data_IF_449676908138
#
_entry.id   IF_449676908138
#
_cell.length_a   1.000
_cell.length_b   1.000
_cell.length_c   1.000
_cell.angle_alpha   90.00
_cell.angle_beta   90.00
_cell.angle_gamma   90.00
#
_symmetry.space_group_name_H-M   'P 1'
#
loop_
_entity.id
_entity.type
_entity.pdbx_description
1 polymer ?
#
# COMPACT_ATOMS: atom_id res chain seq x y z
N UNK A 1 5.77 -38.43 29.98
CA UNK A 1 5.92 -38.47 28.37
C UNK A 1 6.12 -37.46 27.68
N UNK A 2 7.91 -37.98 26.77
CA UNK A 2 8.91 -37.06 26.64
C UNK A 2 7.69 -36.95 24.95
N UNK A 3 7.37 -36.07 24.30
CA UNK A 3 6.94 -36.37 22.81
C UNK A 3 8.50 -35.99 22.29
N UNK A 4 8.83 -36.91 21.44
CA UNK A 4 10.31 -36.67 20.30
C UNK A 4 9.52 -36.76 19.43
N UNK A 5 9.58 -35.63 18.92
CA UNK A 5 9.05 -35.44 17.24
C UNK A 5 10.24 -35.98 16.91
N UNK A 6 10.34 -37.10 16.01
CA UNK A 6 11.13 -37.74 15.12
C UNK A 6 10.91 -36.81 13.78
N UNK A 7 11.52 -35.70 13.30
CA UNK A 7 11.47 -35.07 12.40
C UNK A 7 11.90 -36.18 11.04
N UNK A 8 11.56 -36.91 10.49
CA UNK A 8 12.01 -37.46 9.00
C UNK A 8 12.84 -36.36 8.42
N UNK A 9 14.33 -36.12 8.32
CA UNK A 9 15.31 -35.40 7.53
C UNK A 9 14.59 -35.81 6.16
N UNK A 10 14.23 -35.00 5.52
CA UNK A 10 13.72 -35.33 4.22
C UNK A 10 14.62 -34.46 3.42
N UNK A 11 15.83 -34.75 3.11
CA UNK A 11 16.50 -34.54 2.44
C UNK A 11 16.23 -33.99 0.77
N UNK A 12 16.24 -32.72 1.01
CA UNK A 12 15.75 -31.90 -0.47
C UNK A 12 16.57 -32.46 -1.54
N UNK A 13 16.41 -33.03 -2.66
CA UNK A 13 17.59 -33.16 -3.87
C UNK A 13 18.22 -32.27 -3.74
N UNK A 14 19.73 -32.17 -4.55
CA UNK A 14 20.38 -30.79 -4.43
C UNK A 14 20.06 -30.23 -5.54
N UNK A 15 19.19 -29.48 -5.28
CA UNK A 15 18.27 -28.39 -6.39
C UNK A 15 19.27 -27.00 -6.43
N UNK A 16 19.84 -27.33 -7.55
CA UNK A 16 20.77 -25.80 -7.80
C UNK A 16 20.35 -24.72 -7.43
N UNK A 17 20.49 -24.00 -6.74
CA UNK A 17 20.31 -22.60 -6.63
C UNK A 17 19.94 -21.85 -7.98
N UNK A 18 18.22 -21.37 -7.77
CA UNK A 18 17.97 -20.61 -9.22
C UNK A 18 18.83 -19.27 -8.94
N UNK A 19 19.43 -19.28 -10.04
CA UNK A 19 20.00 -17.98 -10.29
C UNK A 19 19.50 -16.96 -10.89
N UNK A 20 19.42 -15.69 -9.97
CA UNK A 20 18.69 -15.04 -10.75
C UNK A 20 19.74 -14.39 -12.05
N UNK A 21 18.72 -13.94 -12.91
CA UNK A 21 19.07 -13.58 -14.67
C UNK A 21 19.01 -12.43 -14.65
N UNK A 22 18.54 -11.62 -13.56
CA UNK A 22 18.37 -9.79 -13.83
C UNK A 22 17.46 -9.99 -14.51
N UNK A 23 16.16 -8.85 -14.12
CA UNK A 23 15.61 -8.50 -14.58
C UNK A 23 15.53 -7.45 -15.95
N UNK A 24 15.03 -6.73 -16.91
CA UNK A 24 15.32 -6.04 -17.70
C UNK A 24 14.97 -4.73 -16.75
N UNK A 25 15.55 -3.58 -17.15
CA UNK A 25 15.53 -2.37 -16.07
C UNK A 25 14.10 -1.69 -16.42
N UNK A 26 13.07 -1.39 -16.50
CA UNK A 26 12.18 -0.44 -17.50
C UNK A 26 12.82 0.79 -16.43
N UNK A 27 12.84 1.81 -17.50
CA UNK A 27 12.72 3.28 -16.68
C UNK A 27 11.87 3.93 -16.44
N UNK A 28 11.92 4.41 -15.15
CA UNK A 28 10.66 4.59 -14.51
C UNK A 28 10.05 6.41 -15.38
N UNK A 29 8.69 5.99 -15.28
CA UNK A 29 8.11 7.31 -16.54
C UNK A 29 8.28 8.66 -15.79
N UNK A 30 8.12 9.58 -16.04
CA UNK A 30 8.17 10.95 -15.72
C UNK A 30 6.93 11.08 -15.12
N UNK A 31 6.39 11.73 -13.91
CA UNK A 31 5.00 12.14 -12.91
C UNK A 31 4.48 13.01 -13.76
N UNK A 32 3.23 13.23 -14.33
CA UNK A 32 3.01 14.55 -14.18
C UNK A 32 2.47 15.60 -13.09
N UNK A 33 2.63 16.69 -13.58
CA UNK A 33 3.07 17.83 -12.25
C UNK A 33 1.54 17.39 -11.40
N UNK A 34 0.20 17.32 -12.14
CA UNK A 34 -0.55 17.14 -10.96
C UNK A 34 -0.86 15.81 -10.47
N UNK A 35 -0.03 14.57 -10.87
CA UNK A 35 -0.32 13.27 -10.11
C UNK A 35 0.54 13.26 -8.80
N UNK A 36 0.18 12.47 -8.10
CA UNK A 36 0.47 11.61 -7.12
C UNK A 36 1.54 10.14 -7.66
N UNK A 37 2.59 10.02 -7.09
CA UNK A 37 2.87 8.40 -7.13
C UNK A 37 2.58 7.60 -5.88
N UNK A 38 1.34 6.84 -6.33
CA UNK A 38 1.05 5.41 -5.65
C UNK A 38 1.81 5.30 -5.12
N UNK A 39 2.45 4.87 -3.67
CA UNK A 39 2.91 3.88 -3.00
C UNK A 39 2.15 3.23 -1.97
N UNK A 40 2.38 1.67 -1.89
CA UNK A 40 1.94 1.00 -0.76
C UNK A 40 2.71 -0.03 -0.26
N UNK A 41 2.08 -0.20 1.00
CA UNK A 41 2.99 -1.43 1.69
C UNK A 41 1.63 -2.01 3.20
N UNK A 42 2.27 -2.98 4.06
CA UNK A 42 1.49 -3.59 4.88
C UNK A 42 1.86 -2.78 6.23
N UNK A 43 1.14 -2.94 7.26
CA UNK A 43 1.53 -2.05 8.12
C UNK A 43 0.93 -3.31 9.56
N UNK A 44 1.96 -3.82 10.46
CA UNK A 44 1.90 -4.89 11.63
C UNK A 44 0.48 -5.79 11.95
N UNK A 45 -0.35 -4.27 12.46
CA UNK A 45 -1.68 -4.12 12.25
C UNK A 45 -2.66 -3.97 11.15
N UNK A 46 -3.12 -4.77 9.88
CA UNK A 46 -3.77 -4.94 9.02
C UNK A 46 -5.09 -5.64 9.40
N UNK A 47 -6.31 -5.73 8.56
CA UNK A 47 -7.20 -6.51 8.46
C UNK A 47 -7.62 -7.40 8.22
N UNK A 48 -5.89 -8.29 8.44
CA UNK A 48 -5.93 -10.05 8.13
C UNK A 48 -6.59 -10.42 9.12
N UNK A 49 -6.72 -11.57 8.54
CA UNK A 49 -7.63 -12.80 9.34
C UNK A 49 -7.00 -13.03 10.85
N UNK A 50 -5.53 -13.26 10.84
CA UNK A 50 -4.95 -13.31 12.55
C UNK A 50 -5.56 -12.44 13.44
N UNK A 51 -5.48 -10.78 12.87
CA UNK A 51 -5.88 -9.73 13.61
C UNK A 51 -6.94 -9.36 13.87
N UNK A 52 -8.50 -10.03 12.39
CA UNK A 52 -9.25 -9.67 12.53
C UNK A 52 -10.46 -10.45 13.61
N UNK A 53 -9.77 -11.70 14.01
CA UNK A 53 -10.13 -13.12 14.27
C UNK A 53 -9.92 -12.75 16.46
N UNK A 54 -8.80 -11.92 16.68
CA UNK A 54 -8.12 -11.09 18.05
C UNK A 54 -8.80 -10.08 18.84
N UNK A 55 -9.63 -10.76 19.24
CA UNK A 55 -10.08 -9.21 19.66
C UNK A 55 -9.46 -8.32 20.52
N UNK A 56 -8.32 -8.53 21.24
CA UNK A 56 -7.59 -7.60 21.70
C UNK A 56 -6.06 -6.93 20.63
N UNK A 57 -6.29 -7.63 19.07
CA UNK A 57 -5.59 -6.46 18.12
C UNK A 57 -6.86 -5.75 17.30
N UNK A 58 -7.73 -6.73 17.42
CA UNK A 58 -8.67 -5.47 16.20
C UNK A 58 -8.52 -4.32 16.60
N UNK A 59 -8.62 -4.17 17.88
CA UNK A 59 -8.79 -2.28 17.97
C UNK A 59 -7.48 -1.63 17.23
N UNK A 60 -6.34 -2.21 17.03
CA UNK A 60 -5.22 -1.73 16.32
C UNK A 60 -5.02 -1.47 15.13
N UNK A 61 -5.98 -2.21 14.38
CA UNK A 61 -6.26 -1.51 13.31
C UNK A 61 -7.06 -0.61 12.76
N UNK A 62 -5.57 0.56 12.02
CA UNK A 62 -5.82 2.22 12.06
C UNK A 62 -7.29 1.91 10.57
N UNK A 63 -7.59 3.26 10.75
CA UNK A 63 -8.93 3.35 9.84
C UNK A 63 -8.17 3.45 8.29
N UNK A 64 -8.80 3.47 7.24
CA UNK A 64 -7.67 3.88 5.90
C UNK A 64 -7.91 4.88 5.90
N UNK A 65 -6.28 5.64 5.16
CA UNK A 65 -5.92 6.94 4.72
C UNK A 65 -5.30 6.98 3.83
N UNK A 66 -5.33 8.18 2.64
CA UNK A 66 -4.10 8.98 2.16
C UNK A 66 -3.34 9.60 2.49
N UNK A 67 -2.05 8.97 2.89
CA UNK A 67 -0.68 9.60 3.75
C UNK A 67 -0.54 10.61 2.32
N UNK A 68 -0.21 11.65 2.57
CA UNK A 68 0.87 12.95 1.69
C UNK A 68 0.75 13.42 2.52
N UNK A 69 2.70 14.30 1.83
CA UNK A 69 3.06 15.07 2.75
C UNK A 69 1.98 16.30 2.63
N UNK A 70 2.36 17.10 4.06
CA UNK A 70 1.32 18.46 4.08
C UNK A 70 1.67 19.52 3.21
N UNK A 71 2.75 20.02 2.29
CA UNK A 71 2.82 20.75 1.29
C UNK A 71 1.95 20.50 -0.33
N UNK A 72 1.33 18.96 -0.15
CA UNK A 72 -0.02 18.44 -1.13
C UNK A 72 -0.79 18.61 -0.54
N UNK A 73 -1.28 18.87 0.43
CA UNK A 73 -2.40 19.29 1.01
C UNK A 73 -2.87 20.72 0.80
N UNK A 74 -2.11 21.42 1.16
CA UNK A 74 -1.98 22.63 0.09
C UNK A 74 -1.65 23.07 -0.98
N UNK A 75 -1.12 22.34 -1.53
CA UNK A 75 -1.32 22.46 -3.09
C UNK A 75 -2.46 22.05 -3.81
N UNK A 76 -3.37 20.70 -3.21
CA UNK A 76 -4.59 20.54 -3.74
C UNK A 76 -5.85 21.37 -3.19
N UNK A 77 -5.52 21.81 -1.78
CA UNK A 77 -6.64 23.06 -1.69
C UNK A 77 -7.68 22.68 -0.35
N UNK A 78 -7.39 21.28 -0.06
CA UNK A 78 -8.23 20.59 0.82
C UNK A 78 -7.91 20.76 2.24
N UNK A 79 -8.46 20.11 3.78
CA UNK A 79 -7.98 19.90 4.45
C UNK A 79 -7.44 18.53 5.42
N UNK A 80 -6.92 18.95 6.14
CA UNK A 80 -6.27 17.23 7.01
C UNK A 80 -7.23 16.56 7.66
N UNK A 81 -7.78 15.41 7.47
CA UNK A 81 -9.09 14.53 7.25
C UNK A 81 -9.94 14.89 6.39
N UNK A 82 -10.02 15.62 5.23
CA UNK A 82 -11.36 16.12 4.19
C UNK A 82 -11.26 14.47 3.34
N UNK A 83 -12.30 14.51 3.03
CA UNK A 83 -12.67 13.08 1.91
C UNK A 83 -12.45 13.35 0.77
N UNK A 84 -11.32 13.15 -0.22
CA UNK A 84 -11.07 13.30 -1.43
C UNK A 84 -11.55 12.12 -2.10
N UNK A 85 -11.16 12.11 -3.82
CA UNK A 85 -11.65 11.15 -4.75
C UNK A 85 -10.19 11.09 -5.34
N UNK A 86 -9.79 9.78 -5.22
CA UNK A 86 -8.50 9.31 -6.06
C UNK A 86 -9.15 8.24 -7.28
N UNK A 87 -8.14 8.53 -8.19
CA UNK A 87 -8.61 8.74 -9.08
C UNK A 87 -7.18 7.79 -10.35
N UNK A 88 -6.71 6.12 -10.58
CA UNK A 88 -5.61 6.25 -11.33
C UNK A 88 -6.40 5.46 -12.44
N UNK A 89 -5.30 4.88 -13.31
CA UNK A 89 -6.21 4.14 -14.38
C UNK A 89 -6.80 3.09 -14.60
N UNK A 90 -6.72 2.30 -13.02
CA UNK A 90 -7.71 1.12 -12.87
C UNK A 90 -8.60 1.60 -12.33
N UNK A 91 -9.18 2.73 -11.43
CA UNK A 91 -10.49 3.18 -11.12
C UNK A 91 -10.72 4.13 -10.11
N UNK A 92 -11.56 4.38 -9.57
CA UNK A 92 -11.52 5.69 -8.68
C UNK A 92 -12.20 5.11 -7.23
N UNK A 93 -11.73 5.92 -6.26
CA UNK A 93 -12.19 5.78 -4.95
C UNK A 93 -12.50 6.96 -4.02
N UNK A 94 -13.13 7.09 -2.61
CA UNK A 94 -12.92 8.13 -2.37
C UNK A 94 -12.71 7.56 -0.77
N UNK A 95 -11.54 8.13 -0.34
CA UNK A 95 -10.85 8.62 1.21
C UNK A 95 -10.91 9.65 2.10
N UNK A 96 -10.35 9.43 3.32
CA UNK A 96 -9.92 10.40 4.08
C UNK A 96 -8.41 11.02 3.53
N UNK A 97 -7.54 11.86 3.38
CA UNK A 97 -6.58 12.55 3.30
C UNK A 97 -5.81 13.08 4.51
N UNK A 98 -4.77 12.70 4.86
CA UNK A 98 -4.15 12.80 6.56
C UNK A 98 -2.73 13.47 5.93
N UNK A 99 -2.11 14.04 6.37
CA UNK A 99 -1.09 14.66 6.48
C UNK A 99 -0.22 13.61 7.11
N UNK A 100 1.01 13.77 6.86
CA UNK A 100 2.08 13.04 6.73
C UNK A 100 3.69 13.72 6.86
N UNK A 101 4.28 14.06 7.46
CA UNK A 101 5.36 14.63 6.87
C UNK A 101 6.42 13.97 6.67
N UNK A 102 6.72 12.65 7.28
CA UNK A 102 7.72 11.72 6.82
C UNK A 102 6.76 10.70 5.24
N UNK A 103 5.92 11.43 4.86
CA UNK A 103 6.09 10.90 3.01
C UNK A 103 6.52 11.87 2.11
N UNK A 104 7.28 11.48 1.12
CA UNK A 104 8.60 12.67 0.39
C UNK A 104 7.60 13.24 -0.54
N UNK A 105 7.28 14.58 -0.67
CA UNK A 105 6.60 15.36 -1.69
C UNK A 105 6.76 14.69 -2.90
N UNK A 106 5.48 14.89 -3.51
CA UNK A 106 4.59 14.53 -4.69
C UNK A 106 4.10 12.80 -4.39
N UNK A 107 4.43 12.11 -3.59
CA UNK A 107 4.29 10.72 -3.17
C UNK A 107 2.75 10.67 -2.11
N UNK A 108 1.58 9.36 -3.29
CA UNK A 108 0.78 9.35 -1.85
C UNK A 108 0.90 7.85 -1.87
N UNK A 109 0.96 7.79 -0.02
CA UNK A 109 0.67 6.42 0.28
C UNK A 109 -0.67 5.56 0.81
N UNK A 110 -0.92 4.87 0.75
CA UNK A 110 -1.93 3.73 1.06
C UNK A 110 -1.24 2.38 1.66
N UNK A 111 -2.11 2.34 2.46
CA UNK A 111 -1.64 1.06 3.11
C UNK A 111 -2.62 -0.43 3.08
N UNK A 112 -2.12 -1.62 2.47
CA UNK A 112 -3.18 -2.85 2.03
C UNK A 112 -3.65 -3.18 3.17
N UNK A 113 -4.85 -3.82 2.42
CA UNK A 113 -5.74 -4.59 3.81
C UNK A 113 -6.26 -3.99 4.95
N UNK A 114 -6.44 -2.97 4.71
CA UNK A 114 -7.39 -1.98 5.49
C UNK A 114 -8.82 -1.97 5.30
N UNK A 115 -9.63 -1.44 6.48
CA UNK A 115 -11.16 -2.02 5.76
C UNK A 115 -11.64 -0.68 4.69
N UNK A 116 -12.81 -1.04 4.09
CA UNK A 116 -13.15 0.22 3.72
C UNK A 116 -12.72 0.51 2.49
N UNK A 117 -11.32 0.56 1.63
CA UNK A 117 -10.60 0.94 0.80
C UNK A 117 -9.47 -0.31 0.63
N UNK A 118 -9.87 -1.01 -1.02
CA UNK A 118 -8.75 -1.78 -1.41
C UNK A 118 -7.52 -0.50 -2.23
N UNK A 119 -6.69 -0.93 -1.86
CA UNK A 119 -5.29 -0.12 -2.69
C UNK A 119 -5.25 -1.04 -3.77
N UNK A 120 -5.62 -2.72 -3.92
CA UNK A 120 -5.06 -3.44 -5.06
C UNK A 120 -6.22 -2.72 -6.32
N UNK A 121 -7.06 -2.30 -5.97
CA UNK A 121 -8.32 -1.83 -6.90
C UNK A 121 -7.43 -0.89 -7.84
N UNK A 122 -6.49 0.34 -7.12
CA UNK A 122 -6.13 1.19 -7.83
C UNK A 122 -4.93 1.37 -8.40
N UNK A 123 -4.10 0.21 -7.61
CA UNK A 123 -2.66 -0.20 -8.36
C UNK A 123 -2.55 -0.71 -9.78
N UNK A 124 -1.88 -0.43 -10.56
CA UNK A 124 -1.68 -1.08 -12.23
C UNK A 124 -0.03 -2.08 -11.85
N UNK A 125 -0.51 -3.03 -11.58
CA UNK A 125 0.55 -4.28 -11.84
C UNK A 125 1.39 -4.36 -13.46
N UNK A 126 0.70 -3.92 -14.43
CA UNK A 126 1.25 -3.76 -15.64
C UNK A 126 2.39 -3.04 -15.59
N UNK A 127 2.26 -1.34 -15.20
CA UNK A 127 3.13 -0.12 -15.04
C UNK A 127 4.26 -0.47 -14.25
N UNK A 128 4.99 0.09 -14.16
CA UNK A 128 6.44 0.51 -13.29
C UNK A 128 5.75 1.06 -11.73
N UNK A 129 5.24 2.04 -11.94
CA UNK A 129 4.39 2.89 -11.33
C UNK A 129 3.00 3.00 -11.45
N UNK A 130 2.27 3.31 -10.40
CA UNK A 130 0.99 3.82 -10.40
C UNK A 130 1.07 5.71 -9.71
N UNK A 131 0.65 6.07 -10.92
CA UNK A 131 -0.06 7.73 -10.55
C UNK A 131 -1.33 7.74 -10.03
N UNK A 132 -1.94 8.70 -9.51
CA UNK A 132 -2.79 8.70 -8.87
C UNK A 132 -3.27 10.49 -9.39
N UNK A 133 -4.28 11.01 -9.24
CA UNK A 133 -4.69 12.25 -9.03
C UNK A 133 -5.95 11.98 -8.42
N UNK A 134 -5.92 13.19 -7.30
CA UNK A 134 -6.51 13.83 -6.10
C UNK A 134 -7.41 14.78 -6.17
N UNK A 135 -8.74 14.36 -5.94
CA UNK A 135 -9.75 15.49 -6.43
C UNK A 135 -10.63 15.74 -5.18
N UNK A 136 -10.82 17.21 -4.89
CA UNK A 136 -11.90 17.25 -4.11
C UNK A 136 -13.10 16.81 -4.19
N UNK A 137 -13.72 16.31 -3.12
CA UNK A 137 -15.71 15.68 -3.41
C UNK A 137 -16.32 16.70 -2.64
N UNK A 138 -16.93 17.14 -3.63
CA UNK A 138 -17.90 18.34 -3.55
C UNK A 138 -19.24 18.06 -3.26
#
# INVERSE_FOLDING_TARGET
MLFRSEVAETRLPDAAPIAWGGGEVRPTPGRDNYALRLTSGRRLYDAGRMVSASPSLVGLVPDAALLVHPQEISRIGVADGDQVRVTTSRGTQTIALTADATVPAGVAVMTFNLPGVGVGDLVDATNVVTDLRVETVR
#
